data_IF_041272874053
#
_entry.id   IF_041272874053
#
_cell.length_a   1.000
_cell.length_b   1.000
_cell.length_c   1.000
_cell.angle_alpha   90.00
_cell.angle_beta   90.00
_cell.angle_gamma   90.00
#
_symmetry.space_group_name_H-M   'P 1'
#
loop_
_entity.id
_entity.type
_entity.pdbx_description
1 polymer ?
#
# COMPACT_ATOMS: atom_id res chain seq x y z
N UNK A 1 12.82 10.38 9.48
CA UNK A 1 12.96 8.62 8.47
C UNK A 1 11.85 8.69 7.88
N UNK A 2 10.61 8.92 8.83
CA UNK A 2 8.61 8.92 8.10
C UNK A 2 8.65 8.95 6.62
N UNK A 3 9.22 10.71 6.21
CA UNK A 3 8.89 11.33 5.22
C UNK A 3 9.89 10.52 4.17
N UNK A 4 11.12 9.99 4.17
CA UNK A 4 11.63 8.94 3.01
C UNK A 4 11.03 7.65 3.01
N UNK A 5 10.63 7.05 4.14
CA UNK A 5 9.95 6.01 4.00
C UNK A 5 8.46 6.13 3.00
N UNK A 6 7.96 7.68 3.36
CA UNK A 6 6.83 7.93 2.48
C UNK A 6 6.99 8.02 1.04
N UNK A 7 7.66 8.48 0.69
CA UNK A 7 8.59 8.84 -0.91
C UNK A 7 8.59 7.35 -1.16
N UNK A 8 9.64 6.33 -0.53
CA UNK A 8 9.77 5.19 -1.26
C UNK A 8 8.61 4.26 -1.25
N UNK A 9 7.37 4.57 -0.44
CA UNK A 9 6.30 3.47 -0.68
C UNK A 9 5.72 3.88 -1.68
N UNK A 10 5.13 5.29 -1.89
CA UNK A 10 4.65 6.14 -2.78
C UNK A 10 5.55 6.37 -4.48
N UNK A 11 6.75 5.63 -4.44
CA UNK A 11 6.89 5.43 -5.64
C UNK A 11 7.23 3.85 -6.17
N UNK A 12 6.94 2.75 -4.86
CA UNK A 12 7.14 1.36 -5.27
C UNK A 12 5.68 1.18 -5.62
N UNK A 13 4.44 1.27 -5.23
CA UNK A 13 3.03 1.49 -5.85
C UNK A 13 3.21 1.70 -7.20
N UNK A 14 3.23 2.87 -8.04
CA UNK A 14 3.34 2.76 -9.24
C UNK A 14 4.17 1.81 -10.06
N UNK A 15 5.20 1.58 -9.75
CA UNK A 15 6.63 0.95 -10.24
C UNK A 15 5.75 -0.67 -9.96
N UNK A 16 5.56 -1.31 -8.90
CA UNK A 16 5.01 -2.71 -8.58
C UNK A 16 3.61 -2.65 -9.79
N UNK A 17 3.05 -1.82 -9.64
CA UNK A 17 1.71 -2.31 -10.56
C UNK A 17 1.86 -2.36 -12.30
N UNK A 18 2.59 -1.57 -12.60
CA UNK A 18 3.46 -1.57 -13.87
C UNK A 18 3.99 -2.54 -14.30
N UNK A 19 5.30 -3.07 -13.55
CA UNK A 19 5.83 -5.00 -13.83
C UNK A 19 4.74 -5.35 -13.76
N UNK A 20 3.56 -5.38 -13.30
CA UNK A 20 2.53 -6.94 -12.96
C UNK A 20 1.79 -6.51 -14.10
N UNK A 21 1.43 -5.55 -14.52
CA UNK A 21 0.63 -5.20 -16.22
C UNK A 21 1.39 -5.71 -16.93
N UNK A 22 2.79 -5.70 -16.97
CA UNK A 22 3.32 -5.96 -18.16
C UNK A 22 3.44 -7.14 -18.65
N UNK A 23 3.81 -7.87 -17.48
CA UNK A 23 3.65 -9.64 -17.58
C UNK A 23 2.47 -10.45 -17.39
N UNK A 24 1.28 -9.65 -17.27
CA UNK A 24 -0.19 -10.29 -16.47
C UNK A 24 -0.93 -10.14 -18.79
N UNK A 25 -1.26 -11.10 -18.73
CA UNK A 25 -2.52 -11.10 -19.81
C UNK A 25 -3.69 -11.20 -20.08
N UNK A 26 -4.15 -10.16 -20.95
CA UNK A 26 -4.92 -9.34 -21.45
C UNK A 26 -6.37 -9.30 -20.79
N UNK A 27 -6.71 -11.01 -20.70
CA UNK A 27 -8.13 -10.94 -19.80
C UNK A 27 -8.11 -11.01 -18.18
N UNK A 28 -6.69 -11.22 -17.69
CA UNK A 28 -6.48 -11.13 -16.46
C UNK A 28 -5.45 -10.12 -15.30
N UNK A 29 -5.31 -9.10 -16.34
CA UNK A 29 -4.58 -7.73 -15.98
C UNK A 29 -5.05 -6.97 -15.02
N UNK A 30 -6.47 -7.21 -14.93
CA UNK A 30 -7.31 -6.65 -13.14
C UNK A 30 -6.93 -7.23 -12.66
N UNK A 31 -7.41 -7.75 -12.44
CA UNK A 31 -7.43 -9.32 -11.20
C UNK A 31 -6.01 -9.60 -10.42
N UNK A 32 -4.24 -9.23 -11.21
CA UNK A 32 -3.34 -9.58 -11.32
C UNK A 32 -2.70 -8.17 -10.97
N UNK A 33 -3.63 -7.04 -10.92
CA UNK A 33 -3.15 -5.69 -10.46
C UNK A 33 -4.03 -5.39 -9.21
N UNK A 34 -5.19 -6.29 -9.38
CA UNK A 34 -5.87 -5.75 -7.36
C UNK A 34 -5.32 -7.00 -6.79
N UNK A 35 -4.62 -7.77 -6.92
CA UNK A 35 -4.17 -9.11 -6.02
C UNK A 35 -2.87 -8.18 -5.58
N UNK A 36 -1.98 -7.47 -6.22
CA UNK A 36 -1.11 -6.68 -5.79
C UNK A 36 -1.34 -5.92 -4.82
N UNK A 37 -2.13 -4.88 -4.73
CA UNK A 37 -3.01 -4.12 -3.74
C UNK A 37 -3.60 -4.99 -2.19
N UNK A 38 -4.52 -6.26 -2.88
CA UNK A 38 -5.22 -7.28 -2.29
C UNK A 38 -3.80 -7.59 -1.04
N UNK A 39 -2.44 -7.45 -1.34
CA UNK A 39 -1.39 -8.01 -0.04
C UNK A 39 -1.18 -7.01 0.97
N UNK A 40 -1.56 -5.66 0.93
CA UNK A 40 -1.33 -4.81 1.64
C UNK A 40 -2.42 -5.24 3.01
N UNK A 41 -3.72 -5.65 2.67
CA UNK A 41 -4.45 -5.99 3.82
C UNK A 41 -4.07 -7.18 4.30
N UNK A 42 -3.07 -7.73 3.52
CA UNK A 42 -2.32 -9.08 4.70
C UNK A 42 -1.09 -8.35 5.65
N UNK A 43 -0.50 -7.38 4.83
CA UNK A 43 0.57 -6.44 5.68
C UNK A 43 0.18 -6.16 6.29
N UNK A 44 -1.10 -5.23 6.84
CA UNK A 44 -1.91 -4.99 8.15
C UNK A 44 -2.63 -5.77 9.19
N UNK A 45 -2.55 -6.76 8.57
CA UNK A 45 -3.01 -8.18 9.20
C UNK A 45 -1.89 -8.36 10.23
N UNK A 46 -0.76 -8.80 9.36
CA UNK A 46 0.89 -9.33 9.62
C UNK A 46 1.41 -8.52 10.81
N UNK A 47 1.13 -7.18 10.90
CA UNK A 47 1.64 -6.16 11.77
C UNK A 47 0.55 -5.80 12.91
N UNK A 48 -0.68 -5.79 12.83
CA UNK A 48 -1.67 -6.18 13.96
C UNK A 48 -1.17 -7.37 15.10
N UNK A 49 -1.30 -8.62 13.78
CA UNK A 49 -0.88 -9.77 14.90
C UNK A 49 0.79 -9.62 15.66
N UNK A 50 1.22 -9.18 15.53
CA UNK A 50 3.17 -9.01 15.80
C UNK A 50 2.80 -7.79 17.01
N UNK A 51 2.13 -6.63 16.65
CA UNK A 51 1.60 -5.88 17.79
C UNK A 51 0.84 -6.36 18.83
N UNK A 52 0.27 -7.76 18.46
CA UNK A 52 -0.43 -8.57 19.50
C UNK A 52 0.16 -8.95 20.43
N UNK A 53 1.01 -9.77 19.58
CA UNK A 53 2.27 -10.74 20.75
C UNK A 53 3.17 -9.72 21.45
N UNK A 54 3.49 -8.65 20.60
CA UNK A 54 4.49 -8.02 21.37
C UNK A 54 3.67 -7.44 22.97
N UNK A 55 2.07 -6.90 22.72
CA UNK A 55 1.60 -6.17 23.48
C UNK A 55 1.56 -7.35 24.87
N UNK A 56 1.03 -8.71 24.23
CA UNK A 56 1.47 -9.75 25.45
C UNK A 56 2.19 -10.33 25.96
N UNK A 57 3.71 -10.11 25.29
CA UNK A 57 4.89 -10.31 25.62
C UNK A 57 5.50 -9.35 26.95
N UNK A 58 4.52 -7.94 26.80
CA UNK A 58 5.39 -7.12 27.84
C UNK A 58 4.09 -6.72 28.74
N UNK A 59 3.38 -7.72 28.59
CA UNK A 59 2.26 -7.37 29.38
C UNK A 59 2.30 -7.04 31.07
N UNK A 60 3.18 -7.10 31.80
CA UNK A 60 4.08 -6.88 33.14
C UNK A 60 4.32 -5.60 33.40
N UNK A 61 4.83 -5.31 32.01
CA UNK A 61 5.58 -4.28 32.21
C UNK A 61 4.56 -2.78 31.72
N UNK A 62 3.56 -3.10 31.15
CA UNK A 62 2.38 -2.41 30.54
C UNK A 62 1.51 -1.95 31.50
N UNK A 63 1.26 -3.27 32.59
CA UNK A 63 0.09 -3.10 33.27
C UNK A 63 0.58 -2.02 34.60
N UNK A 64 2.14 -1.60 35.01
CA UNK A 64 2.03 -0.63 36.00
C UNK A 64 1.86 0.49 35.75
N UNK A 65 1.33 1.17 34.28
CA UNK A 65 0.81 2.56 34.30
C UNK A 65 -0.66 2.54 33.99
N UNK A 66 -1.30 3.51 34.24
CA UNK A 66 -2.59 3.60 34.32
C UNK A 66 -3.11 4.68 32.95
N UNK A 67 -1.80 5.24 32.83
CA UNK A 67 -2.12 6.25 31.20
C UNK A 67 -0.91 5.99 30.48
N UNK A 68 -0.97 6.39 29.07
CA UNK A 68 0.16 6.69 28.40
C UNK A 68 1.06 7.86 28.59
N UNK A 69 0.38 8.57 29.26
CA UNK A 69 1.20 10.24 29.92
C UNK A 69 2.06 9.63 31.80
N UNK A 70 1.32 8.36 32.05
CA UNK A 70 2.32 8.22 33.43
C UNK A 70 3.24 6.90 33.15
N UNK A 71 3.23 6.78 32.07
CA UNK A 71 4.05 5.32 31.34
C UNK A 71 5.58 5.90 31.69
N UNK A 72 6.29 5.48 32.89
CA UNK A 72 7.76 6.27 32.87
C UNK A 72 8.54 4.91 33.65
N UNK A 73 9.45 5.00 32.83
CA UNK A 73 10.56 3.99 33.69
C UNK A 73 10.69 2.50 32.38
N UNK A 74 10.36 1.68 33.36
CA UNK A 74 10.22 0.05 32.19
C UNK A 74 9.31 -0.13 31.78
N UNK A 75 7.94 1.00 31.58
CA UNK A 75 6.80 0.57 30.70
C UNK A 75 7.13 1.40 29.57
N UNK A 76 7.90 2.69 30.08
CA UNK A 76 8.74 3.11 28.50
C UNK A 76 9.83 2.77 27.50
N UNK A 77 10.84 1.89 28.19
CA UNK A 77 11.61 0.83 27.95
C UNK A 77 10.86 -0.18 27.17
N UNK A 78 9.60 -0.79 27.45
CA UNK A 78 9.05 -2.12 27.07
C UNK A 78 8.04 -1.45 25.88
N UNK A 79 7.61 -0.49 25.95
CA UNK A 79 6.92 0.33 24.53
C UNK A 79 7.82 0.60 23.26
N UNK A 80 9.44 1.38 24.00
CA UNK A 80 10.36 1.29 23.08
C UNK A 80 10.65 0.29 22.09
N UNK A 81 10.88 -1.09 22.89
CA UNK A 81 11.35 -1.97 22.24
C UNK A 81 10.31 -2.62 21.26
N UNK A 82 9.35 -2.72 21.94
CA UNK A 82 7.77 -2.97 20.72
C UNK A 82 7.45 -2.18 19.77
N UNK A 83 7.95 -1.04 19.52
CA UNK A 83 8.14 -0.23 18.22
C UNK A 83 9.53 -0.85 17.26
N UNK A 84 10.18 -0.19 17.81
CA UNK A 84 11.52 -0.81 17.29
C UNK A 84 11.39 -2.37 16.59
N UNK A 85 10.49 -3.30 17.44
CA UNK A 85 10.33 -4.81 17.02
C UNK A 85 9.82 -4.76 15.94
N UNK A 86 8.31 -3.99 16.13
CA UNK A 86 7.79 -4.11 15.20
C UNK A 86 8.01 -3.55 13.71
N UNK A 87 8.80 -2.02 13.52
CA UNK A 87 9.04 -1.75 12.60
C UNK A 87 10.41 -2.37 11.97
N UNK A 88 11.19 -3.54 13.00
CA UNK A 88 12.61 -4.20 12.34
C UNK A 88 11.81 -5.45 11.70
N UNK A 89 10.81 -5.95 12.06
CA UNK A 89 10.12 -7.33 11.22
C UNK A 89 9.45 -6.36 10.41
N UNK A 90 8.62 -5.62 9.89
CA UNK A 90 8.78 -4.63 8.60
C UNK A 90 9.42 -4.78 7.76
N UNK A 91 11.18 -4.58 8.48
CA UNK A 91 12.37 -4.46 7.40
C UNK A 91 12.50 -5.67 6.84
N UNK A 92 12.43 -7.12 6.94
CA UNK A 92 12.41 -8.60 6.72
C UNK A 92 11.97 -8.41 5.81
N UNK A 93 10.26 -8.67 5.15
CA UNK A 93 9.83 -8.55 3.77
C UNK A 93 9.76 -7.20 3.17
N UNK A 94 10.66 -6.34 3.08
CA UNK A 94 11.32 -5.19 2.31
C UNK A 94 12.80 -5.57 2.21
N UNK A 95 13.68 -6.25 2.89
CA UNK A 95 14.72 -6.90 2.41
C UNK A 95 14.56 -7.95 0.87
N UNK A 96 13.52 -8.46 1.76
CA UNK A 96 12.99 -10.20 0.41
C UNK A 96 12.63 -9.43 -0.58
N UNK A 97 11.83 -8.49 -0.72
CA UNK A 97 11.01 -7.65 -2.12
C UNK A 97 12.68 -6.94 -2.50
N UNK A 98 13.08 -6.77 -2.13
CA UNK A 98 14.52 -5.92 -2.75
C UNK A 98 15.29 -7.49 -3.51
N UNK A 99 15.74 -8.15 -2.93
CA UNK A 99 16.73 -8.83 -3.49
C UNK A 99 15.83 -9.79 -4.45
N UNK A 100 14.63 -9.83 -4.52
CA UNK A 100 13.66 -10.24 -5.69
C UNK A 100 13.59 -9.01 -6.46
N UNK A 101 13.52 -7.88 -6.58
CA UNK A 101 13.70 -6.71 -7.26
C UNK A 101 14.64 -6.72 -7.92
N UNK A 102 16.09 -7.08 -7.26
CA UNK A 102 17.22 -7.00 -8.09
C UNK A 102 17.43 -8.38 -8.85
N UNK A 103 16.66 -9.42 -8.83
CA UNK A 103 16.46 -10.49 -9.24
C UNK A 103 15.99 -10.43 -10.52
N UNK A 104 14.68 -9.73 -10.35
CA UNK A 104 13.91 -10.30 -11.74
C UNK A 104 14.26 -9.58 -12.79
N UNK A 105 13.99 -10.34 -14.04
CA UNK A 105 14.75 -9.61 -15.25
C UNK A 105 13.55 -8.58 -15.87
N UNK A 106 14.04 -7.02 -16.38
CA UNK A 106 13.34 -6.15 -17.06
C UNK A 106 12.46 -6.75 -17.81
N UNK A 107 11.09 -5.82 -17.48
CA UNK A 107 10.01 -6.05 -18.66
C UNK A 107 10.44 -6.31 -20.14
N UNK A 108 9.63 -7.32 -20.57
CA UNK A 108 9.79 -7.31 -21.95
C UNK A 108 9.35 -6.17 -23.05
N UNK A 109 8.40 -5.62 -22.67
CA UNK A 109 8.32 -3.93 -23.24
C UNK A 109 9.03 -2.75 -22.96
N UNK A 110 9.66 -2.98 -22.02
CA UNK A 110 10.45 -2.14 -21.57
C UNK A 110 12.11 -2.06 -22.46
N UNK A 111 12.72 -3.66 -22.24
CA UNK A 111 13.36 -4.10 -23.11
C UNK A 111 12.97 -3.64 -24.79
N UNK A 112 11.89 -4.27 -25.25
CA UNK A 112 11.49 -3.96 -26.85
C UNK A 112 11.51 -2.24 -27.17
N UNK A 113 10.84 -1.71 -26.14
CA UNK A 113 10.26 0.15 -26.09
C UNK A 113 11.57 0.70 -26.28
N UNK A 114 12.43 0.48 -25.42
CA UNK A 114 12.96 1.24 -24.31
C UNK A 114 14.79 0.87 -24.28
N UNK A 115 14.97 -0.75 -24.01
CA UNK A 115 16.14 -0.71 -24.30
C UNK A 115 16.91 -1.30 -26.02
N UNK A 116 15.98 -1.13 -26.70
CA UNK A 116 16.25 -1.15 -28.16
C UNK A 116 17.49 -2.37 -28.63
N UNK A 117 17.49 -3.76 -28.82
CA UNK A 117 19.06 -4.25 -28.51
C UNK A 117 18.97 -3.86 -30.08
N UNK A 118 20.46 -4.48 -30.31
CA UNK A 118 21.46 -3.49 -31.58
C UNK A 118 21.08 -3.29 -33.22
N UNK A 119 19.86 -4.95 -33.11
CA UNK A 119 20.62 -5.14 -34.60
C UNK A 119 18.95 -4.54 -35.68
N UNK A 120 18.12 -3.74 -34.42
CA UNK A 120 17.32 -2.79 -34.83
C UNK A 120 17.82 -1.69 -34.90
N UNK A 121 19.16 -1.10 -34.79
CA UNK A 121 20.12 0.01 -34.83
C UNK A 121 20.22 -0.03 -36.30
N UNK A 122 20.99 -0.72 -37.18
CA UNK A 122 21.44 -1.21 -38.11
C UNK A 122 20.27 -0.71 -39.38
N UNK A 123 18.52 -0.74 -38.90
CA UNK A 123 17.60 -0.51 -39.83
C UNK A 123 17.37 0.61 -40.13
N UNK A 124 17.77 1.33 -38.57
CA UNK A 124 17.99 2.85 -38.08
C UNK A 124 19.01 3.61 -38.70
N UNK A 125 20.10 2.97 -38.95
CA UNK A 125 21.14 3.53 -39.84
C UNK A 125 21.21 3.47 -41.51
N UNK A 126 20.27 2.96 -41.71
CA UNK A 126 19.68 2.89 -42.86
C UNK A 126 18.75 3.42 -43.45
N UNK A 127 17.53 4.11 -42.33
CA UNK A 127 17.22 5.38 -42.79
C UNK A 127 17.68 6.36 -42.36
N UNK A 128 18.97 6.44 -41.17
CA UNK A 128 19.48 7.79 -41.59
C UNK A 128 20.37 8.18 -43.13
N UNK A 129 20.65 7.13 -44.09
CA UNK A 129 21.40 7.57 -44.91
C UNK A 129 20.42 8.15 -46.29
N UNK A 130 19.21 8.07 -45.85
CA UNK A 130 18.24 8.76 -46.79
C UNK A 130 17.69 9.95 -46.55
N UNK A 131 18.16 10.98 -45.57
CA UNK A 131 17.97 12.27 -45.37
C UNK A 131 16.59 12.75 -45.02
N UNK A 132 16.19 11.94 -44.08
CA UNK A 132 14.90 12.61 -43.99
C UNK A 132 14.88 12.83 -42.06
N UNK A 133 14.95 14.09 -41.45
CA UNK A 133 15.32 13.65 -40.02
C UNK A 133 13.57 14.62 -39.48
N UNK A 134 12.89 13.38 -38.88
CA UNK A 134 11.78 13.84 -37.96
C UNK A 134 11.82 12.80 -36.93
N UNK A 135 12.51 13.10 -35.72
CA UNK A 135 11.83 11.93 -34.64
C UNK A 135 11.96 13.02 -33.66
N UNK A 136 10.67 13.44 -33.71
CA UNK A 136 9.99 14.49 -32.39
C UNK A 136 9.28 13.67 -31.65
N UNK A 137 9.51 13.18 -30.48
CA UNK A 137 8.88 12.91 -29.64
C UNK A 137 8.04 13.89 -29.41
N UNK A 138 6.64 13.89 -29.79
CA UNK A 138 6.11 15.02 -29.83
C UNK A 138 5.92 15.89 -28.71
N UNK A 139 6.05 17.03 -28.74
CA UNK A 139 5.33 17.91 -27.33
C UNK A 139 4.27 17.41 -26.74
N UNK A 140 3.04 17.13 -27.47
CA UNK A 140 2.02 17.01 -27.07
C UNK A 140 1.70 16.11 -26.91
N UNK A 141 2.41 14.92 -27.28
CA UNK A 141 2.50 13.58 -26.32
C UNK A 141 3.25 13.83 -25.11
N UNK A 142 4.15 14.23 -24.76
CA UNK A 142 5.21 14.81 -23.54
C UNK A 142 4.13 15.63 -22.71
N UNK A 143 3.46 16.97 -23.07
CA UNK A 143 2.49 17.50 -22.33
C UNK A 143 1.21 16.63 -22.22
N UNK A 144 0.39 15.62 -22.79
CA UNK A 144 -0.60 14.65 -22.19
C UNK A 144 -0.26 13.70 -21.31
N UNK A 145 1.05 13.17 -21.61
CA UNK A 145 1.58 12.20 -20.74
C UNK A 145 1.58 13.11 -19.13
N UNK A 146 2.57 14.21 -19.34
CA UNK A 146 2.15 15.15 -18.27
C UNK A 146 1.11 15.19 -17.82
N UNK A 147 -0.04 15.58 -18.26
CA UNK A 147 -1.25 16.13 -17.98
C UNK A 147 -2.24 14.96 -16.91
N UNK A 148 -1.62 13.81 -18.02
CA UNK A 148 -2.01 12.81 -17.44
C UNK A 148 -1.84 12.22 -16.29
N UNK A 149 -0.84 12.30 -15.84
CA UNK A 149 0.52 11.93 -14.74
C UNK A 149 -0.22 13.17 -13.75
N UNK A 150 -0.43 14.03 -14.15
CA UNK A 150 -1.12 15.42 -13.07
C UNK A 150 -2.31 14.76 -12.71
N UNK A 151 -3.46 14.55 -13.43
CA UNK A 151 -4.72 14.03 -13.28
C UNK A 151 -4.59 12.64 -12.36
N UNK A 152 -3.64 11.65 -12.55
CA UNK A 152 -3.51 10.87 -11.91
C UNK A 152 -2.78 10.65 -10.94
N UNK A 153 -2.19 11.89 -10.58
CA UNK A 153 -1.47 12.18 -9.34
C UNK A 153 -2.47 13.10 -8.65
N UNK A 154 -3.60 13.43 -9.19
CA UNK A 154 -4.48 14.14 -8.50
C UNK A 154 -5.54 13.32 -7.81
N UNK A 155 -5.91 11.79 -8.73
CA UNK A 155 -6.85 11.08 -7.99
C UNK A 155 -6.30 10.40 -6.71
N UNK A 156 -5.08 10.01 -6.62
CA UNK A 156 -4.66 9.26 -5.85
C UNK A 156 -4.30 10.25 -4.76
N UNK A 157 -3.86 11.76 -4.67
CA UNK A 157 -3.77 12.13 -3.16
C UNK A 157 -5.12 12.32 -2.95
N UNK A 158 -6.22 12.69 -3.39
CA UNK A 158 -7.27 12.67 -3.14
C UNK A 158 -8.39 11.17 -2.65
N UNK A 159 -7.66 10.09 -3.09
CA UNK A 159 -8.14 8.90 -2.23
C UNK A 159 -7.20 8.43 -1.16
N UNK A 160 -6.27 9.12 -0.89
CA UNK A 160 -5.17 8.96 0.07
C UNK A 160 -5.84 9.60 1.35
N UNK A 161 -6.11 10.50 0.98
CA UNK A 161 -6.44 11.91 1.93
C UNK A 161 -7.85 11.64 2.62
N UNK A 162 -9.00 10.59 1.59
CA UNK A 162 -9.91 10.32 2.02
C UNK A 162 -9.09 8.84 3.01
N UNK A 163 -8.69 7.64 2.92
CA UNK A 163 -8.36 6.60 2.87
C UNK A 163 -7.87 6.90 4.27
N UNK A 164 -6.34 7.61 4.58
CA UNK A 164 -6.30 8.41 5.54
C UNK A 164 -6.64 8.96 6.86
N UNK A 165 -7.39 9.74 6.36
CA UNK A 165 -8.53 10.63 6.78
C UNK A 165 -9.67 9.59 7.95
N UNK A 166 -9.87 8.25 6.84
CA UNK A 166 -10.75 7.36 7.82
C UNK A 166 -10.09 6.49 8.98
N UNK A 167 -8.37 6.27 8.46
CA UNK A 167 -7.50 5.77 9.87
C UNK A 167 -7.44 6.76 10.83
N UNK A 168 -7.67 7.90 10.69
CA UNK A 168 -7.36 8.71 12.07
C UNK A 168 -8.65 8.68 12.57
N UNK A 169 -9.63 8.26 12.26
CA UNK A 169 -11.26 7.95 12.86
C UNK A 169 -10.70 6.14 13.59
N UNK A 170 -9.94 5.79 14.10
CA UNK A 170 -9.95 4.40 14.14
C UNK A 170 -10.30 4.16 15.68
N UNK A 171 -10.71 5.31 16.53
CA UNK A 171 -10.03 5.34 17.65
C UNK A 171 -12.06 5.37 18.17
N UNK A 172 -12.84 6.01 17.06
CA UNK A 172 -14.38 5.52 17.12
C UNK A 172 -14.82 4.61 16.51
N UNK A 173 -14.20 3.93 15.37
CA UNK A 173 -14.65 2.52 15.05
C UNK A 173 -14.37 1.24 16.05
N UNK A 174 -13.18 1.92 16.90
CA UNK A 174 -12.84 0.79 18.14
C UNK A 174 -13.95 1.07 18.93
N UNK A 175 -13.87 2.01 19.17
CA UNK A 175 -15.21 2.52 20.78
C UNK A 175 -16.82 1.68 19.95
N UNK A 176 -16.71 1.57 18.64
CA UNK A 176 -18.10 1.35 18.52
C UNK A 176 -18.59 0.11 18.47
N UNK A 177 -17.00 -1.09 18.11
CA UNK A 177 -16.98 -2.32 17.81
C UNK A 177 -17.07 -2.84 19.50
N UNK A 178 -16.37 -2.29 20.50
CA UNK A 178 -16.39 -2.48 22.04
C UNK A 178 -14.88 -2.89 22.21
N UNK A 179 -14.39 -2.27 21.54
CA UNK A 179 -12.83 -1.85 21.50
C UNK A 179 -12.96 -0.92 22.30
N UNK A 180 -13.08 0.14 22.69
CA UNK A 180 -13.08 1.47 23.69
C UNK A 180 -11.97 1.47 24.13
N UNK A 181 -10.76 2.53 23.26
CA UNK A 181 -9.49 3.16 24.17
C UNK A 181 -9.99 4.15 24.87
N UNK A 182 -10.83 4.47 25.31
CA UNK A 182 -11.26 5.72 26.43
C UNK A 182 -11.66 5.05 27.64
N UNK A 183 -12.17 3.70 27.60
CA UNK A 183 -12.41 2.88 29.18
C UNK A 183 -11.43 2.14 29.44
N UNK A 184 -9.95 2.40 28.34
CA UNK A 184 -9.27 1.35 29.02
C UNK A 184 -8.35 1.83 29.93
N UNK A 185 -8.39 1.13 31.23
CA UNK A 185 -7.73 1.14 32.44
C UNK A 185 -6.44 1.48 32.91
N UNK A 186 -5.58 0.76 32.20
CA UNK A 186 -4.08 0.67 32.02
C UNK A 186 -3.66 0.66 30.49
N UNK A 187 -2.56 0.71 30.38
CA UNK A 187 -2.00 1.00 29.06
C UNK A 187 -2.02 -0.58 28.03
N UNK A 188 -1.66 -1.44 28.68
CA UNK A 188 -1.99 -2.97 28.28
C UNK A 188 -3.14 -2.74 27.99
N UNK A 189 -4.32 -2.45 28.57
CA UNK A 189 -5.72 -2.48 27.83
C UNK A 189 -5.79 -1.74 26.66
N UNK A 190 -5.06 -0.26 26.56
CA UNK A 190 -5.36 0.53 25.47
C UNK A 190 -4.86 -0.28 24.05
N UNK A 191 -3.18 -0.66 24.36
CA UNK A 191 -2.50 -1.42 23.20
C UNK A 191 -3.01 -2.71 22.76
N UNK A 192 -3.84 -3.81 23.72
CA UNK A 192 -4.49 -4.44 23.07
C UNK A 192 -5.62 -4.35 22.59
N UNK A 193 -6.69 -3.86 22.91
CA UNK A 193 -8.15 -3.04 22.44
C UNK A 193 -7.86 -2.90 21.04
N UNK A 194 -6.13 -2.14 21.04
CA UNK A 194 -6.26 -1.44 19.78
C UNK A 194 -5.59 -2.52 18.49
N UNK A 195 -5.29 -3.15 19.22
CA UNK A 195 -4.74 -4.52 18.13
C UNK A 195 -5.79 -5.75 17.80
N UNK A 196 -6.38 -5.95 18.79
CA UNK A 196 -7.61 -7.05 18.61
C UNK A 196 -8.69 -6.30 17.76
N UNK A 197 -8.59 -5.01 17.64
CA UNK A 197 -9.85 -4.16 16.75
C UNK A 197 -9.45 -3.86 15.78
N UNK A 198 -7.93 -3.76 15.16
CA UNK A 198 -7.68 -3.67 14.42
C UNK A 198 -7.34 -4.99 13.34
N UNK A 199 -7.12 -6.43 14.30
CA UNK A 199 -7.33 -7.55 13.49
C UNK A 199 -8.48 -7.61 13.27
N UNK A 200 -9.83 -7.90 13.99
CA UNK A 200 -11.21 -7.56 13.83
C UNK A 200 -11.65 -6.47 12.41
N UNK A 201 -11.77 -5.54 12.26
CA UNK A 201 -11.20 -4.33 11.56
C UNK A 201 -11.09 -4.88 10.15
N UNK A 202 -9.60 -5.97 9.91
CA UNK A 202 -8.61 -5.98 8.80
C UNK A 202 -8.92 -7.66 8.42
N UNK A 203 -9.55 -8.55 9.24
CA UNK A 203 -10.46 -9.62 9.04
C UNK A 203 -12.12 -9.53 8.07
N UNK A 204 -12.60 -8.45 9.25
CA UNK A 204 -14.13 -8.49 8.48
C UNK A 204 -14.57 -7.59 7.23
N UNK A 205 -13.55 -6.54 6.78
CA UNK A 205 -13.55 -5.62 6.01
C UNK A 205 -12.33 -5.75 5.21
N UNK A 206 -11.32 -5.42 5.46
CA UNK A 206 -9.80 -4.89 4.36
C UNK A 206 -9.80 -6.34 3.28
N UNK A 207 -9.13 -7.72 4.41
CA UNK A 207 -9.02 -8.76 4.16
C UNK A 207 -9.86 -9.23 2.45
N UNK A 208 -11.35 -9.39 2.93
CA UNK A 208 -12.70 -9.75 2.43
C UNK A 208 -12.84 -8.93 1.30
N UNK A 209 -12.68 -7.53 1.90
CA UNK A 209 -12.90 -6.37 0.48
C UNK A 209 -11.73 -6.63 -0.29
N UNK A 210 -10.62 -6.45 -0.11
CA UNK A 210 -10.24 -6.49 -1.19
C UNK A 210 -9.83 -7.52 -2.23
N UNK A 211 -10.23 -9.01 -1.86
CA UNK A 211 -10.22 -10.38 -2.36
C UNK A 211 -11.51 -10.51 -2.95
N UNK A 212 -12.86 -9.76 -2.86
CA UNK A 212 -13.68 -9.83 -3.62
C UNK A 212 -13.75 -8.99 -5.11
N UNK A 213 -13.13 -7.91 -4.23
CA UNK A 213 -12.35 -6.65 -5.35
C UNK A 213 -11.29 -7.55 -6.67
N UNK A 214 -10.70 -8.25 -6.25
CA UNK A 214 -9.48 -8.77 -7.26
C UNK A 214 -10.56 -9.70 -7.75
N UNK A 215 -12.07 -10.91 -7.27
CA UNK A 215 -12.49 -11.62 -8.17
C UNK A 215 -13.62 -11.05 -8.99
N UNK A 216 -13.76 -9.72 -8.95
CA UNK A 216 -14.78 -9.31 -9.56
C UNK A 216 -14.27 -7.99 -10.63
N UNK A 217 -13.29 -8.15 -10.21
CA UNK A 217 -13.28 -6.62 -11.45
C UNK A 217 -12.93 -6.44 -12.76
N UNK A 218 -12.37 -7.95 -13.03
CA UNK A 218 -12.38 -8.55 -14.25
C UNK A 218 -14.32 -8.74 -14.94
N UNK A 219 -14.90 -9.06 -13.90
CA UNK A 219 -16.58 -9.15 -14.78
C UNK A 219 -17.08 -7.91 -14.50
N UNK A 220 -17.48 -7.49 -13.36
CA UNK A 220 -17.98 -5.92 -12.70
C UNK A 220 -17.38 -4.63 -13.54
N UNK A 221 -16.42 -4.55 -13.80
CA UNK A 221 -15.58 -3.91 -14.30
C UNK A 221 -15.07 -2.57 -13.24
N UNK A 222 -14.45 -1.80 -13.74
CA UNK A 222 -13.62 -1.13 -12.36
C UNK A 222 -14.06 0.43 -12.01
N UNK A 223 -15.17 0.73 -13.36
CA UNK A 223 -15.87 1.83 -12.79
C UNK A 223 -16.76 1.73 -12.24
N UNK A 224 -17.67 0.45 -11.71
CA UNK A 224 -18.64 0.36 -11.02
C UNK A 224 -18.23 -0.41 -9.61
N UNK A 225 -17.29 -0.76 -9.23
CA UNK A 225 -16.70 -1.41 -8.11
C UNK A 225 -16.35 0.34 -7.60
N UNK A 226 -15.67 0.89 -8.31
CA UNK A 226 -15.31 2.41 -7.27
C UNK A 226 -16.50 3.84 -7.31
N UNK A 227 -17.72 3.45 -8.07
CA UNK A 227 -18.57 3.61 -7.77
C UNK A 227 -19.28 3.38 -6.99
N UNK A 228 -19.50 2.08 -6.63
CA UNK A 228 -20.14 1.18 -5.33
C UNK A 228 -19.33 1.75 -4.13
N UNK A 229 -18.30 1.88 -4.03
CA UNK A 229 -17.50 1.86 -3.21
C UNK A 229 -17.36 3.80 -1.99
N UNK A 230 -17.83 4.11 -3.22
CA UNK A 230 -17.76 5.82 -2.51
C UNK A 230 -18.77 5.97 -2.52
N UNK A 231 -20.18 5.99 -2.91
CA UNK A 231 -21.48 5.34 -2.51
C UNK A 231 -21.97 5.30 -1.32
N UNK A 232 -21.28 3.58 -1.37
CA UNK A 232 -21.66 3.00 0.36
C UNK A 232 -20.63 3.95 1.47
N UNK A 233 -19.46 4.38 1.11
CA UNK A 233 -18.41 5.40 2.36
C UNK A 233 -19.89 6.60 2.39
N UNK A 234 -20.14 6.99 1.03
CA UNK A 234 -20.85 8.42 1.60
C UNK A 234 -22.21 8.18 2.65
N UNK A 235 -23.12 6.71 2.44
CA UNK A 235 -23.95 6.28 3.08
C UNK A 235 -23.59 5.94 4.45
N UNK A 236 -22.49 5.30 4.95
CA UNK A 236 -22.06 5.00 5.61
C UNK A 236 -21.15 6.47 6.95
N UNK A 237 -21.44 7.79 6.02
CA UNK A 237 -20.76 8.54 6.74
C UNK A 237 -21.55 10.11 7.45
N UNK A 238 -22.28 10.00 6.62
CA UNK A 238 -24.11 10.86 6.55
C UNK A 238 -24.62 10.33 7.60
#
# INVERSE_FOLDING_TARGET
WRVIMGVGIGGDYPLSSIITSEFATTKWRGAMMAAVFAMQGIGQLVAALVMMFLTLGFKSSLEQAADTKSCTGDCQIAVDKMWRTLVGFGAVPACIALYYRLTIPETPRYTFDVARDVEQADEDVKAYINGKSEGNTDEVTRAQNLQSAKRTAGSWFCLDVAFYGLSLNNGTILKVIGYSTKDATNVYEFLHNTAVGNIIIVLAGAVPGYWVSVATIDTLGRKTIQLGGFIILTILFI
#
